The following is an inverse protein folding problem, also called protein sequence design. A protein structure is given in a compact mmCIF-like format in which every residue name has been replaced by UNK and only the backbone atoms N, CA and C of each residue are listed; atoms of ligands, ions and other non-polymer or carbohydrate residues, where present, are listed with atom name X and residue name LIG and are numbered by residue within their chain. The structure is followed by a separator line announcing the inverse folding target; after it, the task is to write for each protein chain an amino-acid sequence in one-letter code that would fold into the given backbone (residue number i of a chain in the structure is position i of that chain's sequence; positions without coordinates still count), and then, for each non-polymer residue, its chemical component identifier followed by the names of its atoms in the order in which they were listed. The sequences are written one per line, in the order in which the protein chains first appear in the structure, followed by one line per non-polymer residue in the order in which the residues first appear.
data_IF_468504445577
#
_entry.id   IF_468504445577
#
_cell.length_a   1.000
_cell.length_b   1.000
_cell.length_c   1.000
_cell.angle_alpha   90.00
_cell.angle_beta   90.00
_cell.angle_gamma   90.00
#
_symmetry.space_group_name_H-M   'P 1'
#
loop_
_entity.id
_entity.type
_entity.pdbx_description
1 polymer ?
#
# COMPACT_ATOMS: atom_id res chain seq x y z
N UNK A 1 -19.25 9.97 13.58
CA UNK A 1 -17.88 10.71 12.49
C UNK A 1 -17.53 11.97 13.02
N UNK A 2 -16.61 12.08 12.49
CA UNK A 2 -16.01 13.46 12.57
C UNK A 2 -15.21 14.04 13.80
N UNK A 3 -14.64 12.58 14.61
CA UNK A 3 -14.37 12.55 15.93
C UNK A 3 -13.23 11.93 16.31
N UNK A 4 -12.24 11.23 15.03
CA UNK A 4 -10.86 10.07 14.71
C UNK A 4 -12.19 9.13 14.63
N UNK A 5 -13.28 8.66 14.20
CA UNK A 5 -13.78 7.70 14.07
C UNK A 5 -13.20 7.02 12.47
N UNK A 6 -13.32 8.46 11.62
CA UNK A 6 -13.10 7.93 10.26
C UNK A 6 -11.11 7.40 10.33
N UNK A 7 -10.80 8.36 10.84
CA UNK A 7 -9.32 8.28 10.90
C UNK A 7 -8.85 6.53 11.51
N UNK A 8 -9.48 6.31 12.44
CA UNK A 8 -9.44 4.91 12.85
C UNK A 8 -9.34 3.87 11.82
N UNK A 9 -10.67 4.05 10.96
CA UNK A 9 -11.20 3.49 10.04
C UNK A 9 -10.20 3.34 8.94
N UNK A 10 -9.30 4.58 8.86
CA UNK A 10 -8.12 4.48 7.90
C UNK A 10 -6.90 3.60 8.43
N UNK A 11 -6.97 3.97 10.29
CA UNK A 11 -5.59 3.60 10.19
C UNK A 11 -5.86 1.66 10.42
N UNK A 12 -7.17 1.31 10.68
CA UNK A 12 -7.49 -0.09 10.43
C UNK A 12 -6.75 -0.57 9.12
N UNK A 13 -7.38 -0.09 8.18
CA UNK A 13 -6.87 -0.21 6.51
C UNK A 13 -6.11 -0.22 6.61
N UNK A 14 -4.96 0.37 7.02
CA UNK A 14 -3.60 0.73 6.68
C UNK A 14 -2.97 -0.59 7.51
N UNK A 15 -3.31 -0.80 8.74
CA UNK A 15 -3.29 -2.48 9.78
C UNK A 15 -3.02 -3.72 8.43
N UNK A 16 -4.46 -3.80 8.23
CA UNK A 16 -4.53 -5.29 7.29
C UNK A 16 -3.79 -5.03 6.17
N UNK A 17 -3.30 -3.90 5.16
CA UNK A 17 -2.46 -3.83 4.25
C UNK A 17 -1.35 -4.16 5.23
N UNK A 18 -0.65 -3.89 6.06
CA UNK A 18 0.53 -3.97 7.03
C UNK A 18 0.93 -5.41 6.76
N UNK A 19 -0.44 -5.94 7.71
CA UNK A 19 -0.24 -7.70 8.03
C UNK A 19 0.49 -8.57 7.50
N UNK A 20 1.94 -9.09 7.66
CA UNK A 20 2.36 -9.53 6.77
C UNK A 20 2.14 -11.37 6.60
N UNK A 21 1.32 -11.62 8.13
CA UNK A 21 0.58 -12.90 8.86
C UNK A 21 -0.52 -13.37 7.60
N UNK A 22 0.07 -13.66 6.17
CA UNK A 22 -1.20 -14.06 5.18
C UNK A 22 -0.61 -13.34 3.73
N UNK A 23 0.78 -13.73 3.49
CA UNK A 23 1.25 -12.65 2.14
C UNK A 23 0.58 -13.76 0.89
N UNK A 24 0.22 -15.31 0.76
CA UNK A 24 -0.58 -16.19 0.40
C UNK A 24 -1.74 -15.80 0.21
N UNK A 25 -2.53 -15.26 0.97
CA UNK A 25 -4.19 -14.78 0.85
C UNK A 25 -4.00 -13.54 -0.18
N UNK A 26 -3.21 -12.70 -0.32
CA UNK A 26 -2.81 -11.30 -0.56
C UNK A 26 -2.48 -11.94 -2.19
N UNK A 27 -2.37 -12.47 -2.58
CA UNK A 27 -2.28 -12.97 -3.86
C UNK A 27 -3.44 -13.76 -4.78
N UNK A 28 -4.13 -13.97 -3.69
CA UNK A 28 -5.55 -14.25 -4.30
C UNK A 28 -6.63 -13.10 -4.51
N UNK A 29 -7.38 -13.43 -5.40
CA UNK A 29 -8.35 -12.00 -6.19
C UNK A 29 -9.30 -12.18 -5.05
N UNK A 30 -10.12 -13.37 -4.66
CA UNK A 30 -11.18 -13.66 -3.82
C UNK A 30 -11.10 -12.47 -2.53
N UNK A 31 -9.78 -12.60 -1.74
CA UNK A 31 -9.23 -11.82 -0.52
C UNK A 31 -9.42 -10.12 -0.76
N UNK A 32 -8.63 -9.77 -1.57
CA UNK A 32 -8.93 -8.37 -1.98
C UNK A 32 -10.41 -8.06 -2.46
N UNK A 33 -11.30 -8.57 -2.80
CA UNK A 33 -12.91 -8.53 -3.32
C UNK A 33 -13.68 -8.16 -2.47
N UNK A 34 -13.35 -8.99 -1.32
CA UNK A 34 -13.73 -8.83 0.64
C UNK A 34 -13.59 -7.48 0.89
N UNK A 35 -11.54 -7.12 1.08
CA UNK A 35 -11.44 -6.09 1.73
C UNK A 35 -11.98 -4.83 1.08
N UNK A 36 -11.86 -4.93 -0.01
CA UNK A 36 -12.44 -3.24 -0.74
C UNK A 36 -13.65 -3.54 -0.49
N UNK A 37 -14.36 -4.43 -0.11
CA UNK A 37 -16.40 -4.29 0.21
C UNK A 37 -16.47 -3.71 1.37
N UNK A 38 -15.26 -4.08 2.11
CA UNK A 38 -15.98 -4.07 3.56
C UNK A 38 -15.30 -2.38 4.02
N UNK A 39 -13.78 -1.92 3.24
CA UNK A 39 -13.53 -0.32 3.46
C UNK A 39 -13.98 0.29 2.57
N UNK A 40 -14.54 0.29 1.30
CA UNK A 40 -15.16 0.89 0.39
C UNK A 40 -16.33 0.94 0.14
N UNK A 41 -17.48 2.12 -0.26
CA UNK A 41 -18.68 2.13 -0.52
C UNK A 41 -18.64 1.69 -2.34
N UNK A 42 -19.60 0.97 -2.51
CA UNK A 42 -19.93 0.46 -3.77
C UNK A 42 -19.58 1.35 -5.04
N UNK A 43 -19.62 2.54 -4.92
CA UNK A 43 -19.61 3.50 -5.96
C UNK A 43 -18.40 4.07 -5.44
N UNK A 44 -17.19 3.97 -4.50
CA UNK A 44 -16.54 4.81 -4.12
C UNK A 44 -15.18 4.61 -5.42
N UNK A 45 -14.47 6.20 -5.57
CA UNK A 45 -13.30 6.06 -6.43
C UNK A 45 -12.24 6.18 -5.56
N UNK A 46 -11.01 6.00 -5.71
CA UNK A 46 -9.14 6.16 -5.70
C UNK A 46 -8.93 6.60 -6.31
N UNK A 47 -8.28 7.73 -6.27
CA UNK A 47 -7.69 8.86 -7.50
C UNK A 47 -6.18 8.43 -6.71
N UNK A 48 -5.41 8.30 -7.62
CA UNK A 48 -4.01 8.38 -6.68
C UNK A 48 -3.54 9.29 -8.27
N UNK A 49 -2.34 9.92 -8.20
CA UNK A 49 -1.76 10.34 -8.71
C UNK A 49 -0.14 10.11 -8.50
N UNK A 50 0.50 9.96 -9.75
CA UNK A 50 2.01 9.72 -9.44
C UNK A 50 2.81 10.15 -10.25
N UNK A 51 3.66 10.99 -9.88
CA UNK A 51 4.68 11.83 -10.49
C UNK A 51 6.01 11.61 -10.79
N UNK A 52 6.53 11.58 -12.18
CA UNK A 52 7.85 10.97 -12.72
C UNK A 52 9.39 11.55 -12.32
N UNK A 53 9.87 10.67 -11.83
CA UNK A 53 11.47 11.08 -11.42
C UNK A 53 11.91 12.45 -10.62
N UNK A 54 10.62 12.57 -9.56
CA UNK A 54 10.38 13.90 -8.67
C UNK A 54 10.62 14.72 -8.92
N UNK A 55 10.67 15.30 -10.59
CA UNK A 55 10.52 16.20 -10.91
C UNK A 55 9.15 17.25 -11.20
N UNK A 56 8.34 17.05 -11.13
CA UNK A 56 6.88 17.39 -10.93
C UNK A 56 6.39 18.33 -12.49
N UNK A 57 7.62 17.30 -13.70
CA UNK A 57 7.00 17.66 -15.04
C UNK A 57 5.87 16.90 -15.48
N UNK A 58 5.89 15.89 -15.54
CA UNK A 58 4.70 15.03 -15.92
C UNK A 58 4.40 14.12 -15.00
N UNK A 59 2.50 14.40 -14.66
CA UNK A 59 1.95 13.54 -13.78
C UNK A 59 0.96 12.50 -14.95
N UNK A 60 1.21 11.78 -13.65
CA UNK A 60 -0.26 10.45 -14.17
C UNK A 60 -1.18 10.01 -12.90
N UNK A 61 -2.45 11.27 -13.55
CA UNK A 61 -3.60 10.80 -12.58
C UNK A 61 -4.55 9.40 -13.14
N UNK A 62 -4.82 8.79 -12.37
CA UNK A 62 -5.57 7.66 -12.12
C UNK A 62 -6.86 7.60 -11.60
N UNK A 63 -7.85 7.59 -12.11
CA UNK A 63 -8.90 7.34 -11.18
C UNK A 63 -9.86 5.93 -11.11
N UNK A 64 -9.44 4.96 -10.06
CA UNK A 64 -9.78 3.44 -9.87
C UNK A 64 -11.08 3.41 -9.13
N UNK A 65 -11.67 3.07 -9.71
CA UNK A 65 -13.13 2.30 -9.25
C UNK A 65 -13.07 1.22 -8.31
N UNK A 66 -13.70 1.16 -7.70
CA UNK A 66 -14.52 -0.26 -6.73
C UNK A 66 -14.44 -1.62 -7.58
N UNK A 67 -14.80 -2.08 -8.69
CA UNK A 67 -14.43 -2.85 -9.48
C UNK A 67 -12.94 -2.78 -10.15
N UNK A 68 -11.54 -2.27 -10.56
CA UNK A 68 -10.66 -2.04 -10.40
C UNK A 68 -9.60 -2.55 -9.11
N UNK A 69 -10.02 -2.11 -8.24
CA UNK A 69 -9.41 -1.58 -6.92
C UNK A 69 -8.85 -3.05 -6.76
N UNK A 70 -9.52 -4.05 -6.38
CA UNK A 70 -9.32 -5.73 -6.35
C UNK A 70 -7.90 -6.64 -6.77
N UNK A 71 -8.03 -5.39 -7.94
CA UNK A 71 -6.76 -6.05 -9.41
C UNK A 71 -5.50 -5.38 -9.00
N UNK A 72 -6.08 -3.53 -8.89
CA UNK A 72 -4.61 -2.53 -8.60
C UNK A 72 -4.08 -3.24 -7.35
N UNK A 73 -4.44 -3.56 -6.51
CA UNK A 73 -3.80 -4.09 -5.20
C UNK A 73 -2.95 -5.58 -5.44
N UNK A 74 -3.83 -6.61 -5.98
CA UNK A 74 -3.63 -7.92 -6.64
C UNK A 74 -2.33 -7.85 -7.05
N UNK A 75 -2.28 -6.92 -8.11
CA UNK A 75 -1.12 -7.08 -9.21
C UNK A 75 0.19 -6.18 -8.16
N UNK A 76 -0.17 -5.23 -7.60
CA UNK A 76 0.84 -4.63 -6.69
C UNK A 76 1.70 -5.89 -5.94
N UNK A 77 0.79 -6.58 -5.40
CA UNK A 77 1.06 -7.92 -4.11
C UNK A 77 2.00 -8.80 -5.05
N UNK A 78 1.56 -9.24 -6.25
CA UNK A 78 2.00 -10.17 -7.28
C UNK A 78 3.33 -9.69 -7.75
N UNK A 79 3.87 -8.27 -7.47
CA UNK A 79 4.72 -7.44 -7.99
C UNK A 79 5.98 -7.60 -7.30
N UNK A 80 5.96 -8.35 -5.99
CA UNK A 80 7.09 -8.28 -4.93
C UNK A 80 6.47 -7.66 -3.53
N UNK A 81 5.32 -6.76 -3.58
CA UNK A 81 5.02 -6.40 -2.68
C UNK A 81 4.10 -6.84 -1.57
N UNK A 82 4.97 -7.09 -0.32
CA UNK A 82 4.96 -8.06 1.38
C UNK A 82 3.98 -7.12 2.06
N UNK A 83 4.12 -6.03 2.37
CA UNK A 83 3.95 -5.46 2.90
C UNK A 83 3.38 -3.83 2.65
N UNK A 84 2.31 -2.96 3.09
CA UNK A 84 1.68 -1.76 2.29
C UNK A 84 1.23 -1.01 3.62
N UNK A 85 2.11 0.61 4.15
CA UNK A 85 1.10 0.39 5.02
C UNK A 85 1.30 2.30 4.83
N UNK A 86 0.04 3.13 5.93
CA UNK A 86 -0.68 4.30 5.51
C UNK A 86 0.57 4.83 6.68
N UNK A 87 1.38 5.78 6.93
CA UNK A 87 1.50 7.06 7.72
C UNK A 87 0.72 8.49 7.67
N UNK A 88 0.60 9.18 8.75
CA UNK A 88 -0.19 10.17 8.79
C UNK A 88 -0.08 11.01 9.64
N UNK A 89 0.90 12.00 9.66
CA UNK A 89 1.62 12.39 10.39
C UNK A 89 0.32 14.02 10.14
N UNK A 90 0.16 14.49 11.12
CA UNK A 90 -0.67 15.82 11.13
C UNK A 90 -2.08 15.44 10.61
N UNK A 91 -2.06 14.24 10.38
CA UNK A 91 -4.10 14.07 9.84
C UNK A 91 -4.59 14.59 11.28
N UNK A 92 -5.79 15.32 9.98
CA UNK A 92 -7.34 15.72 10.48
C UNK A 92 -8.62 15.07 10.28
N UNK A 93 -9.51 15.07 11.12
CA UNK A 93 -10.86 14.70 10.53
C UNK A 93 -11.43 15.72 10.69
N UNK A 94 -12.36 15.72 9.80
CA UNK A 94 -13.91 17.24 9.96
C UNK A 94 -14.76 16.61 9.20
N UNK A 95 -15.81 16.93 10.55
CA UNK A 95 -17.32 16.45 9.98
C UNK A 95 -17.31 17.14 8.76
N UNK A 96 -17.95 16.80 7.80
CA UNK A 96 -18.27 17.46 6.56
C UNK A 96 -20.20 18.20 6.44
N UNK A 97 -20.92 16.57 6.87
CA UNK A 97 -22.27 16.66 6.85
C UNK A 97 -22.53 15.43 7.67
N UNK A 98 -23.93 15.44 8.33
CA UNK A 98 -24.43 14.50 8.63
C UNK A 98 -24.03 12.98 8.33
N UNK A 99 -23.39 12.50 9.45
CA UNK A 99 -22.57 11.01 8.84
C UNK A 99 -21.87 10.58 7.68
N UNK A 100 -20.98 12.17 7.20
CA UNK A 100 -19.69 12.27 6.31
C UNK A 100 -19.15 12.80 7.13
N UNK A 101 -17.76 12.66 7.10
CA UNK A 101 -16.21 12.89 7.51
C UNK A 101 -15.20 13.45 6.94
N UNK A 102 -14.30 14.64 6.55
CA UNK A 102 -13.39 14.45 6.09
C UNK A 102 -12.48 14.00 6.51
N UNK A 103 -10.67 13.08 5.89
CA UNK A 103 -9.94 12.97 6.78
C UNK A 103 -9.04 13.83 5.64
N UNK A 104 -7.69 14.72 6.19
CA UNK A 104 -6.54 15.41 5.63
C UNK A 104 -5.48 15.72 6.08
N UNK A 105 -4.46 14.62 5.12
CA UNK A 105 -3.15 14.60 5.44
C UNK A 105 -2.20 15.11 4.63
N UNK A 106 -1.24 16.35 5.08
CA UNK A 106 -0.71 16.37 3.42
C UNK A 106 0.58 16.20 3.55
N UNK A 107 0.83 15.86 4.69
CA UNK A 107 2.42 14.90 5.03
C UNK A 107 2.07 13.32 5.05
N UNK A 108 1.17 13.01 4.41
CA UNK A 108 0.89 11.34 3.87
C UNK A 108 2.23 11.05 3.27
N UNK A 109 2.31 9.62 4.04
CA UNK A 109 3.49 8.13 3.54
C UNK A 109 2.83 7.11 3.29
N UNK A 110 2.78 6.61 2.38
CA UNK A 110 2.29 5.59 1.74
C UNK A 110 3.71 4.41 1.32
N UNK A 111 4.17 3.20 2.19
CA UNK A 111 5.36 2.74 2.11
C UNK A 111 4.93 1.46 1.64
N UNK A 112 5.87 0.84 0.41
CA UNK A 112 5.71 -0.60 0.27
C UNK A 112 6.78 -1.12 0.41
N UNK A 113 6.78 -2.17 1.58
CA UNK A 113 8.23 -3.45 1.30
C UNK A 113 7.61 -4.66 0.35
N UNK A 114 8.95 -4.17 -0.12
CA UNK A 114 9.06 -5.66 -0.43
C UNK A 114 9.78 -7.03 -0.39
N UNK A 115 10.17 -8.30 -1.22
CA UNK A 115 10.51 -9.32 -0.93
C UNK A 115 12.03 -9.34 -1.19
N UNK A 116 12.26 -8.53 -1.86
CA UNK A 116 13.84 -8.29 -2.13
C UNK A 116 14.28 -7.00 -1.45
N UNK A 117 13.99 -7.09 -0.35
CA UNK A 117 14.62 -5.96 0.69
C UNK A 117 14.23 -4.82 0.09
N UNK A 118 13.94 -4.19 -0.83
CA UNK A 118 14.03 -2.92 -1.00
C UNK A 118 12.21 -2.44 -0.39
N UNK A 119 12.26 -1.13 0.00
CA UNK A 119 11.41 -0.13 0.53
C UNK A 119 10.78 1.07 -0.33
N UNK A 120 10.00 1.10 -0.74
CA UNK A 120 9.19 2.50 -1.68
C UNK A 120 8.35 3.20 -0.81
N UNK A 121 9.24 4.95 -0.86
CA UNK A 121 7.61 5.17 -0.01
C UNK A 121 7.54 6.14 -1.00
N UNK A 122 6.02 6.31 -1.44
CA UNK A 122 5.27 7.67 -1.87
C UNK A 122 5.06 8.27 -0.68
N UNK A 123 4.95 9.87 -1.44
CA UNK A 123 4.98 11.01 -0.21
C UNK A 123 3.97 12.05 -0.65
N UNK A 124 3.03 12.35 -0.24
CA UNK A 124 2.40 13.54 -0.72
C UNK A 124 0.72 13.97 0.15
N UNK A 125 -0.18 14.43 0.11
CA UNK A 125 -0.78 14.86 0.35
C UNK A 125 -2.45 13.24 -0.28
N UNK A 126 -3.06 13.55 1.01
CA UNK A 126 -4.24 12.12 1.36
C UNK A 126 -5.45 13.23 1.40
N UNK A 127 -6.87 12.66 1.33
CA UNK A 127 -7.65 13.28 1.13
C UNK A 127 -8.66 12.05 1.27
N UNK A 128 -9.45 11.91 2.19
CA UNK A 128 -10.24 10.67 2.70
C UNK A 128 -11.86 11.13 2.43
N UNK A 129 -12.84 11.19 2.05
CA UNK A 129 -13.98 11.20 1.88
C UNK A 129 -14.87 9.42 2.89
N UNK A 130 -15.01 9.97 4.05
CA UNK A 130 -15.44 8.76 4.83
C UNK A 130 -17.14 8.87 5.71
N UNK A 131 -18.20 7.63 4.81
CA UNK A 131 -19.58 7.68 5.24
C UNK A 131 -19.80 6.60 6.04
N UNK A 132 -21.04 7.50 6.29
CA UNK A 132 -21.97 6.69 7.47
C UNK A 132 -22.62 5.23 6.36
N UNK A 133 -22.27 4.18 6.17
CA UNK A 133 -23.27 3.08 5.21
C UNK A 133 -23.94 1.96 6.28
N UNK A 134 -25.23 2.08 5.70
CA UNK A 134 -25.95 0.87 6.60
C UNK A 134 -25.45 -0.64 5.93
N UNK A 135 -25.56 -1.47 7.38
CA UNK A 135 -25.20 -2.62 6.90
C UNK A 135 -26.28 -3.19 5.63
N UNK A 136 -25.37 -4.09 4.86
CA UNK A 136 -26.59 -4.44 3.94
C UNK A 136 -27.38 -5.05 4.15
N UNK A 137 -28.72 -5.46 4.27
CA UNK A 137 -29.33 -6.56 4.55
C UNK A 137 -28.80 -8.12 4.07
N UNK A 138 -28.83 -9.01 4.78
CA UNK A 138 -27.88 -10.62 4.37
C UNK A 138 -29.79 -10.65 3.11
N UNK A 139 -29.19 -10.96 2.44
CA UNK A 139 -29.52 -11.39 1.81
C UNK A 139 -30.87 -12.83 1.83
N UNK A 140 -31.79 -12.71 2.28
CA UNK A 140 -33.38 -14.11 2.88
C UNK A 140 -33.37 -14.23 1.46
N UNK A 141 -32.65 -15.13 1.00
CA UNK A 141 -32.98 -16.16 0.24
C UNK A 141 -33.37 -17.92 1.17
N UNK A 142 -34.65 -17.74 1.75
CA UNK A 142 -35.62 -18.59 2.21
C UNK A 142 -36.96 -18.59 2.55
N UNK A 143 -37.98 -18.81 1.89
CA UNK A 143 -39.39 -18.71 2.60
C UNK A 143 -39.51 -19.75 3.80
N UNK A 144 -39.31 -19.68 5.09
CA UNK A 144 -40.15 -20.91 5.32
C UNK A 144 -39.47 -21.01 7.28
N UNK A 145 -39.96 -20.25 8.23
CA UNK A 145 -40.55 -20.87 9.58
C UNK A 145 -40.77 -19.31 10.23
N UNK A 146 -42.03 -19.55 10.72
CA UNK A 146 -42.10 -18.82 11.90
C UNK A 146 -41.84 -19.30 13.28
N UNK A 147 -40.89 -18.06 13.50
CA UNK A 147 -40.24 -18.27 15.01
C UNK A 147 -40.01 -17.07 15.80
N UNK A 148 -40.50 -17.06 16.77
CA UNK A 148 -40.97 -16.05 17.88
C UNK A 148 -39.77 -15.47 17.96
N UNK A 149 -40.26 -14.03 18.50
CA UNK A 149 -39.00 -12.79 19.05
C UNK A 149 -38.73 -12.76 20.48
N UNK A 150 -37.29 -12.80 20.61
CA UNK A 150 -36.75 -12.54 21.67
C UNK A 150 -35.08 -11.96 21.61
N UNK A 151 -34.72 -10.77 22.16
CA UNK A 151 -33.12 -10.53 21.98
C UNK A 151 -33.09 -9.49 21.34
N UNK A 152 -32.49 -8.42 22.72
CA UNK A 152 -31.60 -7.21 22.52
C UNK A 152 -31.14 -7.10 21.20
N UNK A 153 -31.45 -6.35 20.24
CA UNK A 153 -30.43 -5.82 19.06
C UNK A 153 -29.84 -5.08 19.47
N UNK A 154 -28.27 -5.27 19.80
CA UNK A 154 -27.91 -3.78 19.37
C UNK A 154 -27.52 -3.12 18.63
N UNK A 155 -28.01 -1.72 18.22
CA UNK A 155 -28.31 -0.97 17.64
C UNK A 155 -27.45 -1.78 15.92
N UNK A 156 -27.51 -1.78 14.71
CA UNK A 156 -26.92 -1.80 13.43
C UNK A 156 -25.84 -1.02 13.63
N UNK A 157 -24.55 -1.67 13.97
CA UNK A 157 -22.75 -0.78 14.46
C UNK A 157 -22.69 -0.14 12.86
N UNK A 158 -23.14 1.00 12.54
CA UNK A 158 -22.86 1.48 11.37
C UNK A 158 -21.52 1.47 11.10
N UNK A 159 -21.40 1.16 9.35
CA UNK A 159 -19.99 0.44 9.19
C UNK A 159 -19.63 1.85 8.25
N UNK A 160 -18.02 2.20 8.64
CA UNK A 160 -17.69 3.73 7.99
C UNK A 160 -17.01 2.80 6.85
N UNK A 161 -17.00 3.54 5.84
CA UNK A 161 -16.61 2.92 4.22
C UNK A 161 -15.85 4.32 3.54
N UNK A 162 -14.87 4.01 2.63
CA UNK A 162 -14.31 5.18 2.07
C UNK A 162 -15.36 5.18 0.93
N UNK A 163 -15.80 6.37 0.28
CA UNK A 163 -16.43 6.98 -0.89
C UNK A 163 -15.44 7.78 -1.58
N UNK A 164 -14.70 8.55 -1.45
CA UNK A 164 -13.93 9.23 -1.97
C UNK A 164 -12.60 8.96 -1.23
N UNK A 165 -11.52 8.26 -2.08
CA UNK A 165 -9.90 8.24 -1.54
C UNK A 165 -8.73 8.85 -2.34
N UNK A 166 -8.10 9.90 -2.30
CA UNK A 166 -7.69 10.57 -3.18
C UNK A 166 -6.45 10.93 -2.25
N UNK A 167 -4.93 10.47 -3.31
CA UNK A 167 -3.59 10.49 -3.17
C UNK A 167 -2.66 10.46 -4.13
N UNK A 168 -1.92 12.03 -3.80
CA UNK A 168 -1.51 12.49 -4.95
C UNK A 168 -0.02 12.32 -4.31
N UNK A 169 0.81 11.45 -5.37
CA UNK A 169 2.14 11.22 -4.79
C UNK A 169 3.42 12.15 -5.37
N UNK A 170 3.47 13.11 -4.60
CA UNK A 170 4.63 14.24 -4.93
C UNK A 170 5.80 14.11 -5.53
N UNK A 171 6.08 13.17 -4.70
CA UNK A 171 7.27 12.45 -4.15
C UNK A 171 7.65 10.59 -4.13
N UNK A 172 9.04 10.01 -4.66
CA UNK A 172 9.09 9.11 -4.00
C UNK A 172 10.64 8.63 -3.45
N UNK A 173 10.74 7.72 -2.41
CA UNK A 173 12.19 7.39 -1.99
C UNK A 173 12.04 5.90 -2.05
N UNK A 174 13.56 5.59 -2.70
CA UNK A 174 14.10 4.09 -2.62
C UNK A 174 14.70 3.64 -1.63
N UNK A 175 14.63 2.84 -0.79
CA UNK A 175 15.82 1.96 0.40
C UNK A 175 15.75 0.99 0.11
N UNK A 176 16.89 0.38 -0.06
CA UNK A 176 17.42 -1.19 0.40
C UNK A 176 17.91 -1.32 2.05
N UNK A 177 17.71 -2.76 2.53
CA UNK A 177 18.05 -3.02 3.31
C UNK A 177 19.81 -4.04 2.88
N UNK A 178 20.34 -3.55 3.74
CA UNK A 178 21.78 -3.63 3.44
C UNK A 178 22.06 -5.08 3.26
N UNK A 179 21.52 -5.66 4.46
CA UNK A 179 21.81 -7.43 4.27
C UNK A 179 21.12 -7.88 3.15
N UNK A 180 20.49 -7.28 2.16
CA UNK A 180 20.28 -7.68 0.72
C UNK A 180 20.92 -7.04 -0.41
N UNK A 181 22.16 -6.53 -0.17
CA UNK A 181 23.74 -5.96 -1.04
C UNK A 181 24.43 -7.26 -0.94
N UNK A 182 24.78 -7.77 -2.13
CA UNK A 182 25.27 -8.67 -2.07
C UNK A 182 26.59 -8.54 -2.37
N UNK A 183 28.03 -8.83 -1.34
CA UNK A 183 29.24 -8.76 -1.79
C UNK A 183 29.67 -7.40 -0.22
N UNK A 184 29.07 -7.21 0.57
CA UNK A 184 29.20 -6.43 1.46
C UNK A 184 29.57 -7.76 2.63
N UNK A 185 31.42 -8.25 2.43
CA UNK A 185 31.44 -8.90 3.52
C UNK A 185 31.37 -7.94 4.80
N UNK A 186 30.95 -8.47 5.89
CA UNK A 186 31.47 -8.01 7.34
C UNK A 186 32.50 -7.89 7.38
N UNK A 187 33.56 -7.37 7.33
CA UNK A 187 34.99 -7.00 7.37
C UNK A 187 34.83 -6.44 9.36
N UNK A 188 33.59 -6.53 9.80
CA UNK A 188 33.55 -6.47 11.30
C UNK A 188 34.37 -7.64 11.80
N UNK A 189 35.05 -8.75 11.36
CA UNK A 189 35.44 -9.06 12.17
C UNK A 189 36.66 -9.39 11.46
N UNK A 190 37.49 -8.14 11.74
CA UNK A 190 38.76 -8.23 11.83
C UNK A 190 39.49 -9.01 13.04
N UNK A 191 40.59 -9.36 12.64
CA UNK A 191 41.40 -10.26 13.59
C UNK A 191 41.43 -9.20 14.85
N UNK A 192 41.71 -9.50 15.79
CA UNK A 192 41.92 -9.42 17.51
C UNK A 192 42.98 -8.97 17.14
N UNK A 193 43.14 -7.36 17.60
CA UNK A 193 44.28 -6.84 17.60
C UNK A 193 44.98 -7.76 19.29
N UNK A 194 46.17 -8.59 19.16
CA UNK A 194 47.19 -9.13 19.78
C UNK A 194 47.66 -7.80 20.59
N UNK A 195 47.07 -7.97 21.91
CA UNK A 195 47.13 -7.29 22.81
C UNK A 195 48.73 -7.57 23.76
N UNK A 196 49.63 -6.85 22.82
CA UNK A 196 50.95 -7.00 23.64
C UNK A 196 51.18 -5.72 24.45
N UNK A 197 51.97 -5.99 26.21
CA UNK A 197 51.80 -4.89 27.08
C UNK A 197 52.90 -4.49 26.79
N UNK A 198 52.43 -2.96 26.41
CA UNK A 198 53.18 -1.52 27.06
C UNK A 198 53.17 -0.53 25.86
N UNK A 199 52.99 0.69 26.61
CA UNK A 199 53.21 2.02 25.93
C UNK A 199 51.95 2.92 26.02
N UNK A 200 52.28 4.29 26.82
CA UNK A 200 50.90 5.33 26.93
C UNK A 200 51.04 6.39 25.30
N UNK A 201 50.29 6.95 24.75
CA UNK A 201 49.81 7.95 25.38
C UNK A 201 48.51 8.77 24.29
N UNK A 202 47.55 9.33 24.69
CA UNK A 202 47.26 10.69 24.21
C UNK A 202 46.53 10.88 22.80
N UNK A 203 45.29 11.11 22.97
CA UNK A 203 44.05 11.74 22.64
C UNK A 203 43.90 12.19 20.82
N UNK A 204 42.03 13.09 21.50
CA UNK A 204 41.72 13.46 20.44
C UNK A 204 40.63 13.07 19.26
N UNK A 205 39.54 13.02 19.32
CA UNK A 205 38.61 13.93 18.14
C UNK A 205 38.56 12.98 16.83
N UNK A 206 37.99 12.41 16.92
CA UNK A 206 37.62 12.04 15.27
C UNK A 206 36.33 11.06 15.46
N UNK A 207 35.31 11.28 15.42
CA UNK A 207 34.22 10.25 15.01
C UNK A 207 34.26 10.32 13.75
N UNK A 208 35.56 9.27 13.32
CA UNK A 208 35.52 8.91 11.73
C UNK A 208 34.05 8.01 11.94
N UNK A 209 33.04 8.50 11.01
CA UNK A 209 31.93 8.13 10.42
C UNK A 209 32.87 6.83 9.13
N UNK A 210 32.55 5.83 9.58
CA UNK A 210 33.57 4.74 8.92
C UNK A 210 32.37 4.17 7.53
N UNK A 211 33.13 4.77 6.44
CA UNK A 211 32.61 4.85 5.38
C UNK A 211 32.96 3.74 4.64
N UNK A 212 32.25 2.24 5.18
CA UNK A 212 33.27 1.51 4.49
C UNK A 212 32.85 1.27 2.80
N UNK A 213 33.93 1.26 2.28
CA UNK A 213 34.13 0.96 0.46
C UNK A 213 33.66 -0.16 0.16
N UNK A 214 32.28 0.27 -0.42
CA UNK A 214 31.46 -0.83 -1.26
C UNK A 214 32.36 -1.26 -2.41
N UNK A 215 33.46 -1.78 -2.79
CA UNK A 215 34.27 -2.03 -3.62
C UNK A 215 33.79 -3.23 -4.69
N UNK A 216 32.93 -3.96 -4.18
CA UNK A 216 32.27 -5.21 -5.04
C UNK A 216 30.69 -5.91 -4.78
N UNK A 217 30.19 -4.09 -4.56
CA UNK A 217 28.59 -4.66 -3.96
C UNK A 217 27.96 -5.05 -5.50
N UNK A 218 26.65 -5.73 -5.82
CA UNK A 218 26.12 -5.79 -6.63
C UNK A 218 24.15 -5.50 -5.89
N UNK A 219 23.91 -4.56 -6.17
CA UNK A 219 22.80 -4.16 -6.17
C UNK A 219 21.70 -4.50 -6.78
N UNK A 220 20.23 -5.66 -6.60
CA UNK A 220 19.47 -6.21 -7.48
C UNK A 220 18.79 -4.48 -7.90
N UNK A 221 18.50 -5.26 -9.38
CA UNK A 221 17.42 -4.39 -10.29
C UNK A 221 16.30 -3.39 -9.00
N UNK A 222 16.35 -2.13 -9.10
CA UNK A 222 14.89 -2.03 -8.63
C UNK A 222 13.89 -1.70 -9.07
N UNK A 223 12.75 -2.24 -8.23
CA UNK A 223 11.22 -3.02 -8.27
C UNK A 223 10.26 -1.95 -9.18
N UNK A 224 10.67 -0.59 -9.30
CA UNK A 224 10.08 0.24 -9.43
C UNK A 224 10.19 1.58 -10.76
N UNK A 225 9.28 1.52 -11.00
CA UNK A 225 9.95 2.66 -12.21
C UNK A 225 9.92 4.06 -12.10
N UNK A 226 10.41 4.54 -13.40
CA UNK A 226 10.35 6.37 -12.77
C UNK A 226 8.99 7.17 -12.02
N UNK A 227 7.73 6.47 -11.88
CA UNK A 227 7.00 6.38 -11.13
C UNK A 227 6.61 6.28 -9.34
N UNK A 228 7.31 5.61 -9.27
CA UNK A 228 7.77 4.73 -7.88
C UNK A 228 7.11 4.09 -7.94
N UNK A 229 6.11 3.31 -8.64
CA UNK A 229 5.28 1.95 -8.11
C UNK A 229 5.96 0.42 -9.61
N UNK A 230 5.40 -0.90 -9.38
CA UNK A 230 5.95 -1.43 -9.79
C UNK A 230 5.37 -1.38 -11.36
N UNK A 231 6.00 -2.01 -12.46
CA UNK A 231 5.66 -1.49 -13.84
C UNK A 231 4.76 -2.33 -14.77
N UNK A 232 3.99 -3.46 -13.54
CA UNK A 232 3.39 -4.00 -13.74
C UNK A 232 1.74 -3.24 -13.10
N UNK A 233 1.86 -2.71 -12.30
CA UNK A 233 1.17 -2.18 -11.32
C UNK A 233 0.65 -0.97 -12.23
N UNK A 234 1.78 0.10 -12.93
CA UNK A 234 1.40 0.87 -13.49
C UNK A 234 0.34 0.41 -15.10
N UNK A 235 0.87 -0.49 -15.48
CA UNK A 235 0.34 -1.37 -16.82
C UNK A 235 -1.07 -1.52 -16.50
N UNK A 236 -1.30 -2.40 -15.49
CA UNK A 236 -3.05 -2.32 -14.69
C UNK A 236 -3.15 -0.96 -14.37
N UNK A 237 -2.68 0.09 -14.03
CA UNK A 237 -4.08 1.15 -14.07
C UNK A 237 -3.98 1.85 -15.86
N UNK A 238 -3.15 1.67 -17.03
CA UNK A 238 -3.60 2.14 -18.05
C UNK A 238 -4.60 1.60 -19.12
N UNK A 239 -4.36 0.02 -18.29
CA UNK A 239 -5.19 -1.00 -19.08
C UNK A 239 -6.57 -0.77 -18.59
N UNK A 240 -6.59 -1.23 -17.13
CA UNK A 240 -7.66 -1.23 -16.48
C UNK A 240 -8.39 0.19 -17.12
N UNK A 241 -8.31 1.23 -17.18
CA UNK A 241 -8.87 2.60 -17.29
C UNK A 241 -9.69 2.17 -18.86
N UNK A 242 -8.59 2.21 -19.73
CA UNK A 242 -8.92 1.85 -21.35
C UNK A 242 -9.88 0.99 -21.33
N UNK A 243 -10.17 -0.41 -20.73
CA UNK A 243 -11.24 -1.65 -20.77
C UNK A 243 -12.30 -0.86 -20.31
N UNK A 244 -12.46 -0.31 -19.38
CA UNK A 244 -14.01 0.08 -18.45
C UNK A 244 -14.39 1.41 -19.64
N UNK A 245 -13.91 2.36 -20.33
CA UNK A 245 -14.35 2.90 -21.42
C UNK A 245 -14.69 2.90 -22.42
N UNK A 246 -14.42 1.68 -23.08
CA UNK A 246 -14.55 0.92 -24.02
C UNK A 246 -15.49 -0.13 -23.95
N UNK A 247 -16.40 -0.34 -22.51
CA UNK A 247 -17.35 -1.31 -22.38
C UNK A 247 -16.88 -3.26 -22.35
N UNK A 248 -15.90 -3.56 -22.81
CA UNK A 248 -15.32 -4.71 -22.93
C UNK A 248 -14.94 -5.50 -21.63
N UNK A 249 -15.19 -5.16 -20.43
CA UNK A 249 -15.24 -5.84 -19.09
C UNK A 249 -15.66 -7.13 -18.51
N UNK A 250 -16.43 -7.66 -19.65
CA UNK A 250 -17.11 -8.75 -18.90
C UNK A 250 -16.50 -10.39 -19.47
N UNK A 251 -16.03 -10.13 -20.71
CA UNK A 251 -16.17 -11.58 -21.52
C UNK A 251 -14.45 -11.67 -21.73
N UNK A 252 -13.22 -11.52 -21.33
CA UNK A 252 -11.81 -11.33 -22.08
C UNK A 252 -11.02 -11.53 -21.18
N UNK A 253 -11.39 -11.88 -19.41
CA UNK A 253 -9.79 -11.58 -18.68
C UNK A 253 -9.60 -13.01 -17.98
N UNK A 254 -9.95 -14.25 -18.04
CA UNK A 254 -9.18 -15.41 -17.33
C UNK A 254 -8.07 -15.91 -18.50
N UNK A 255 -8.36 -15.64 -19.94
CA UNK A 255 -6.94 -16.24 -20.56
C UNK A 255 -6.01 -15.48 -21.33
N UNK A 256 -6.26 -14.42 -21.47
CA UNK A 256 -5.57 -13.27 -22.21
C UNK A 256 -4.20 -13.02 -20.98
N UNK A 257 -4.83 -12.39 -19.92
CA UNK A 257 -4.08 -11.71 -18.38
C UNK A 257 -2.95 -13.10 -18.47
N UNK A 258 -3.21 -14.20 -18.19
CA UNK A 258 -2.33 -15.75 -17.56
C UNK A 258 -1.47 -15.37 -18.83
N UNK A 259 -2.31 -15.43 -19.94
CA UNK A 259 -0.71 -15.17 -21.13
C UNK A 259 0.06 -14.10 -21.43
N UNK A 260 0.10 -13.02 -20.60
CA UNK A 260 0.55 -11.83 -20.86
C UNK A 260 1.45 -11.95 -19.51
N UNK A 261 0.65 -12.71 -18.73
CA UNK A 261 1.51 -13.04 -17.17
C UNK A 261 2.48 -14.02 -17.16
N UNK A 262 2.81 -15.25 -18.44
CA UNK A 262 3.63 -16.01 -18.29
C UNK A 262 4.55 -15.99 -19.23
N UNK A 263 4.73 -14.34 -19.95
CA UNK A 263 5.93 -14.07 -20.65
C UNK A 263 6.76 -13.28 -20.47
N UNK A 264 6.69 -12.75 -18.56
CA UNK A 264 7.57 -11.93 -18.17
C UNK A 264 8.83 -12.82 -17.62
N UNK A 265 9.75 -12.50 -17.40
CA UNK A 265 11.06 -13.29 -16.42
C UNK A 265 10.77 -12.57 -15.27
N UNK A 266 10.83 -13.60 -13.89
CA UNK A 266 11.18 -13.50 -12.62
C UNK A 266 12.26 -12.52 -12.36
#
# INVERSE_FOLDING_TARGET
VGSGQGLIRLLQFSGILSANDNFQKKLQLSWWKELIKDYFAPKAIMKFTLWKDNSRQEAKPFEIGTAILPRFFLVTAQSGVKSMSLSLDGARERLYSTGHSIIECVTAVWTYKYTNGYTVTLRGPLTVHVIISAPTPPSTGSPGSNGTASGGGSPPSALLRFEDFQFDALYHDKYIAVEHIEGIENTMNGPTPDVGPHGQSQNTDRSDEQRVPVERGSVPLGPVNAFGIPQATMRCLEVCLTYILNGCWRAHISSSWQRVWARWPT
#
